data_IF_224261723551
#
_entry.id   IF_224261723551
#
_cell.length_a   1.000
_cell.length_b   1.000
_cell.length_c   1.000
_cell.angle_alpha   90.00
_cell.angle_beta   90.00
_cell.angle_gamma   90.00
#
_symmetry.space_group_name_H-M   'P 1'
#
loop_
_entity.id
_entity.type
_entity.pdbx_description
1 polymer ?
#
# COMPACT_ATOMS: atom_id res chain seq x y z
N UNK A 1 -42.66 6.22 42.54
CA UNK A 1 -41.79 6.80 41.94
C UNK A 1 -40.95 6.53 40.98
N UNK A 2 -41.72 6.14 39.92
CA UNK A 2 -41.78 6.71 38.37
C UNK A 2 -40.31 8.10 38.10
N UNK A 3 -40.88 7.11 36.56
CA UNK A 3 -40.05 7.35 35.41
C UNK A 3 -38.45 8.06 35.25
N UNK A 4 -37.38 6.80 35.28
CA UNK A 4 -36.74 7.87 34.33
C UNK A 4 -37.01 7.22 32.79
N UNK A 5 -37.26 8.76 32.30
CA UNK A 5 -37.17 8.96 30.69
C UNK A 5 -35.60 8.89 30.20
N UNK A 6 -35.81 7.83 29.14
CA UNK A 6 -34.78 7.68 28.06
C UNK A 6 -35.10 8.60 26.85
N UNK A 7 -34.28 9.95 27.32
CA UNK A 7 -33.92 10.94 25.83
C UNK A 7 -33.89 10.04 24.41
N UNK A 8 -34.40 9.68 23.64
CA UNK A 8 -33.85 9.47 22.19
C UNK A 8 -33.23 10.95 22.31
N UNK A 9 -32.13 10.41 21.92
CA UNK A 9 -31.10 11.44 20.86
C UNK A 9 -31.55 11.16 19.45
N UNK A 10 -32.49 12.65 18.96
CA UNK A 10 -32.88 12.69 17.78
C UNK A 10 -31.51 13.03 17.23
N UNK A 11 -30.58 12.29 16.17
CA UNK A 11 -29.67 12.16 15.52
C UNK A 11 -30.61 13.57 14.19
N UNK A 12 -29.75 14.86 14.28
CA UNK A 12 -30.09 15.29 13.46
C UNK A 12 -29.39 15.07 12.24
N UNK A 13 -30.62 14.90 11.32
CA UNK A 13 -30.48 14.14 9.99
C UNK A 13 -30.19 14.84 8.56
N UNK A 14 -29.35 16.81 9.07
CA UNK A 14 -28.79 17.34 8.06
C UNK A 14 -27.84 17.30 7.89
N UNK A 15 -26.66 16.88 8.58
CA UNK A 15 -25.61 16.30 8.08
C UNK A 15 -25.03 15.21 7.48
N UNK A 16 -25.78 14.43 6.94
CA UNK A 16 -25.77 13.61 5.77
C UNK A 16 -24.56 14.27 4.37
N UNK A 17 -23.75 13.81 4.25
CA UNK A 17 -23.50 14.78 2.82
C UNK A 17 -24.06 14.40 1.44
N UNK A 18 -24.63 12.69 1.67
CA UNK A 18 -25.55 12.08 0.49
C UNK A 18 -26.72 13.15 0.07
N UNK A 19 -27.45 13.58 1.15
CA UNK A 19 -28.77 14.53 1.12
C UNK A 19 -28.42 16.20 0.16
N UNK A 20 -27.04 16.69 1.22
CA UNK A 20 -26.39 18.35 0.15
C UNK A 20 -26.47 17.68 -1.06
N UNK A 21 -25.97 16.98 -1.78
CA UNK A 21 -25.45 16.58 -2.94
C UNK A 21 -26.73 16.68 -3.91
N UNK A 22 -27.62 15.28 -3.33
CA UNK A 22 -28.95 15.42 -4.32
C UNK A 22 -29.85 16.85 -4.14
N UNK A 23 -29.87 17.08 -3.57
CA UNK A 23 -30.57 18.63 -3.30
C UNK A 23 -29.88 19.68 -4.11
N UNK A 24 -28.61 20.14 -4.93
CA UNK A 24 -28.13 20.37 -5.44
C UNK A 24 -27.61 19.79 -6.83
N UNK A 25 -28.67 18.53 -7.33
CA UNK A 25 -28.49 17.92 -8.58
C UNK A 25 -30.26 17.98 -8.92
N UNK A 26 -31.02 18.33 -7.74
CA UNK A 26 -32.34 18.78 -8.02
C UNK A 26 -33.24 19.99 -8.19
N UNK A 27 -32.37 21.07 -8.25
CA UNK A 27 -32.50 22.78 -8.88
C UNK A 27 -32.26 23.20 -9.96
N UNK A 28 -30.94 22.08 -10.67
CA UNK A 28 -31.03 22.23 -11.88
C UNK A 28 -30.23 23.64 -12.05
N UNK A 29 -29.33 24.32 -11.15
CA UNK A 29 -28.48 25.08 -11.33
C UNK A 29 -27.20 24.40 -11.52
N UNK A 30 -27.08 24.35 -12.80
CA UNK A 30 -25.54 24.24 -13.76
C UNK A 30 -25.60 25.54 -14.15
N UNK A 31 -25.39 26.74 -13.04
CA UNK A 31 -24.46 27.64 -13.41
C UNK A 31 -23.07 27.00 -14.08
N UNK A 32 -22.77 27.92 -15.53
CA UNK A 32 -21.61 27.20 -15.86
C UNK A 32 -20.38 28.02 -15.42
N UNK A 33 -19.78 27.46 -14.55
CA UNK A 33 -18.68 28.17 -13.55
C UNK A 33 -17.69 27.32 -13.44
N UNK A 34 -16.63 27.51 -14.66
CA UNK A 34 -15.82 27.63 -14.28
C UNK A 34 -14.54 28.04 -13.30
N UNK A 35 -14.59 27.32 -12.17
CA UNK A 35 -13.95 27.34 -11.05
C UNK A 35 -14.08 26.09 -10.32
N UNK A 36 -12.60 25.71 -9.81
CA UNK A 36 -11.68 24.58 -8.91
C UNK A 36 -12.14 23.43 -8.76
N UNK A 37 -12.07 22.51 -10.36
CA UNK A 37 -12.10 22.04 -10.24
C UNK A 37 -10.13 21.65 -9.78
N UNK A 38 -9.61 21.46 -8.54
CA UNK A 38 -8.31 21.99 -8.26
C UNK A 38 -7.95 20.77 -8.81
N UNK A 39 -6.68 21.03 -9.62
CA UNK A 39 -5.79 20.11 -10.20
C UNK A 39 -5.00 19.38 -9.45
N UNK A 40 -5.62 18.69 -8.58
CA UNK A 40 -5.80 17.29 -8.21
C UNK A 40 -5.13 16.30 -9.05
N UNK A 41 -3.43 16.18 -9.19
CA UNK A 41 -2.66 15.21 -10.14
C UNK A 41 -4.17 14.02 -10.52
N UNK A 42 -4.28 13.32 -11.33
CA UNK A 42 -5.30 12.58 -11.38
C UNK A 42 -5.07 11.29 -11.25
N UNK A 43 -5.95 10.59 -9.85
CA UNK A 43 -5.25 9.41 -9.43
C UNK A 43 -4.90 8.61 -9.76
N UNK A 44 -4.20 8.16 -11.50
CA UNK A 44 -3.64 7.42 -12.06
C UNK A 44 -2.31 8.02 -12.78
N UNK A 45 -2.05 9.06 -12.68
CA UNK A 45 -0.99 10.03 -13.29
C UNK A 45 0.62 9.37 -12.73
N UNK A 46 0.89 8.41 -11.88
CA UNK A 46 1.72 7.61 -11.96
C UNK A 46 2.09 6.07 -11.67
N UNK A 47 0.61 5.53 -12.60
CA UNK A 47 0.17 3.99 -12.76
C UNK A 47 0.96 3.32 -13.46
N UNK A 48 2.06 4.24 -14.62
CA UNK A 48 3.18 3.38 -15.53
C UNK A 48 4.34 3.79 -14.62
N UNK A 49 4.69 4.00 -13.80
CA UNK A 49 5.96 3.85 -12.90
C UNK A 49 6.14 2.75 -12.35
N UNK A 50 6.60 1.43 -14.07
CA UNK A 50 6.89 0.12 -14.06
C UNK A 50 8.52 0.27 -14.55
N UNK A 51 9.35 0.12 -12.93
CA UNK A 51 10.68 -0.16 -13.00
C UNK A 51 11.26 -0.98 -13.98
N UNK A 52 10.66 -1.70 -14.98
CA UNK A 52 10.99 -2.70 -16.19
C UNK A 52 12.47 -2.70 -16.59
N UNK A 53 13.12 -1.65 -16.75
CA UNK A 53 14.78 -1.80 -16.52
C UNK A 53 15.38 -3.14 -15.26
N UNK A 54 14.55 -2.89 -14.21
CA UNK A 54 15.09 -4.41 -13.33
C UNK A 54 15.00 -5.52 -14.33
N UNK A 55 14.17 -5.99 -14.55
CA UNK A 55 13.36 -7.51 -14.70
C UNK A 55 14.67 -7.95 -15.99
N UNK A 56 15.16 -7.39 -16.82
CA UNK A 56 16.04 -7.68 -17.95
C UNK A 56 17.65 -8.01 -17.66
N UNK A 57 18.09 -7.00 -16.21
CA UNK A 57 19.02 -7.17 -15.25
C UNK A 57 19.34 -8.30 -14.48
N UNK A 58 18.10 -8.89 -13.93
CA UNK A 58 18.03 -9.62 -12.78
C UNK A 58 18.35 -11.39 -13.41
N UNK A 59 18.36 -11.31 -14.36
CA UNK A 59 18.59 -13.30 -14.99
C UNK A 59 20.34 -13.52 -15.36
N UNK A 60 20.61 -11.59 -15.09
CA UNK A 60 22.19 -11.55 -15.76
C UNK A 60 22.83 -11.49 -14.01
N UNK A 61 22.98 -12.03 -13.32
CA UNK A 61 23.02 -12.07 -11.77
C UNK A 61 24.41 -12.92 -11.87
N UNK A 62 25.57 -12.31 -11.59
CA UNK A 62 26.55 -13.48 -11.45
C UNK A 62 26.53 -13.72 -10.22
N UNK A 63 26.20 -13.20 -8.58
CA UNK A 63 26.22 -13.82 -7.83
C UNK A 63 24.42 -14.38 -7.65
N UNK A 64 24.26 -15.66 -6.85
CA UNK A 64 23.21 -16.06 -6.80
C UNK A 64 22.89 -16.84 -5.60
N UNK A 65 21.53 -16.92 -4.71
CA UNK A 65 21.35 -17.91 -3.39
C UNK A 65 19.96 -18.22 -3.70
N UNK A 66 19.86 -19.78 -3.59
CA UNK A 66 18.83 -20.47 -3.57
C UNK A 66 18.65 -21.27 -2.21
N UNK A 67 17.44 -20.92 -1.55
CA UNK A 67 17.26 -21.56 -0.31
C UNK A 67 16.05 -21.16 -0.06
N UNK A 68 15.72 -22.37 1.24
CA UNK A 68 14.27 -21.64 1.80
C UNK A 68 13.79 -20.93 2.96
N UNK A 69 13.14 -20.60 3.33
CA UNK A 69 12.91 -19.86 4.25
C UNK A 69 12.49 -19.89 5.73
N UNK A 70 12.99 -19.73 6.51
CA UNK A 70 11.75 -20.03 7.56
C UNK A 70 11.35 -19.04 8.43
N UNK A 71 11.63 -17.33 8.34
CA UNK A 71 11.07 -15.99 9.21
C UNK A 71 11.71 -15.57 8.22
N UNK A 72 10.62 -14.29 7.46
CA UNK A 72 10.74 -13.58 7.47
C UNK A 72 9.60 -11.84 7.92
N UNK A 73 10.65 -11.01 8.04
CA UNK A 73 10.07 -9.69 8.85
C UNK A 73 10.35 -8.54 8.37
N UNK A 74 9.57 -7.50 8.32
CA UNK A 74 9.84 -6.36 8.32
C UNK A 74 9.53 -5.04 9.42
N UNK A 75 10.50 -4.10 9.74
CA UNK A 75 10.31 -3.04 10.57
C UNK A 75 10.41 -1.76 9.85
N UNK A 76 9.33 -0.86 9.32
CA UNK A 76 9.56 0.28 8.34
C UNK A 76 10.48 -0.41 7.09
N UNK A 77 11.43 0.55 6.81
CA UNK A 77 12.23 0.05 5.70
C UNK A 77 13.32 -1.00 6.28
N UNK A 78 13.01 -1.38 7.45
CA UNK A 78 14.64 -2.73 7.96
C UNK A 78 13.60 -4.28 7.41
N UNK A 79 14.80 -4.82 7.01
CA UNK A 79 14.23 -6.12 6.75
C UNK A 79 15.13 -7.34 7.73
N UNK A 80 14.42 -8.14 8.37
CA UNK A 80 15.55 -9.15 8.54
C UNK A 80 15.10 -11.04 8.33
N UNK A 81 15.57 -11.71 7.82
CA UNK A 81 15.27 -12.84 7.23
C UNK A 81 16.24 -14.38 8.23
N UNK A 82 15.86 -15.20 7.94
CA UNK A 82 16.23 -16.06 8.37
C UNK A 82 15.59 -17.22 7.61
N UNK A 83 17.04 -17.88 6.97
CA UNK A 83 16.94 -19.08 5.92
C UNK A 83 17.47 -20.09 5.94
N UNK A 84 17.26 -21.37 5.66
CA UNK A 84 17.39 -22.41 5.68
C UNK A 84 18.38 -23.14 4.01
N UNK A 85 18.81 -24.47 4.69
CA UNK A 85 18.90 -25.19 3.22
C UNK A 85 18.99 -24.62 2.41
N UNK A 86 20.64 -23.61 2.17
CA UNK A 86 20.73 -22.89 1.09
C UNK A 86 22.05 -23.14 0.52
N UNK A 87 21.88 -23.06 -0.71
CA UNK A 87 23.06 -23.01 -1.82
C UNK A 87 23.76 -21.89 -2.40
N UNK A 88 24.63 -20.91 -2.39
CA UNK A 88 24.80 -19.77 -3.04
C UNK A 88 26.30 -19.93 -3.88
N UNK A 89 26.32 -19.30 -4.98
CA UNK A 89 27.47 -19.05 -6.18
C UNK A 89 27.82 -17.35 -5.72
N UNK A 90 28.75 -17.55 -5.74
CA UNK A 90 29.44 -16.42 -5.04
C UNK A 90 30.72 -15.95 -5.46
N UNK A 91 31.06 -14.98 -6.36
CA UNK A 91 32.67 -14.82 -7.15
C UNK A 91 33.24 -16.13 -7.02
N UNK A 92 32.44 -16.88 -8.03
CA UNK A 92 33.03 -17.95 -8.81
C UNK A 92 33.19 -19.16 -7.48
N UNK A 93 32.74 -18.89 -6.64
CA UNK A 93 32.59 -20.35 -5.29
C UNK A 93 31.55 -20.50 -5.41
N UNK A 94 30.87 -21.78 -4.81
CA UNK A 94 29.95 -22.80 -4.15
C UNK A 94 29.99 -22.40 -3.02
N UNK A 95 29.05 -22.63 -2.22
CA UNK A 95 29.00 -22.53 -0.90
C UNK A 95 27.77 -23.02 -0.02
N UNK A 96 27.56 -23.50 0.98
CA UNK A 96 26.31 -24.26 0.97
C UNK A 96 26.31 -23.61 2.75
N UNK A 97 24.89 -23.43 2.99
CA UNK A 97 24.44 -23.41 4.51
C UNK A 97 23.29 -24.50 5.19
N UNK A 98 23.23 -24.62 5.99
CA UNK A 98 22.23 -25.30 6.81
C UNK A 98 21.07 -24.00 7.53
N UNK A 99 21.65 -22.71 8.12
CA UNK A 99 21.25 -21.72 8.60
C UNK A 99 22.08 -20.23 8.19
N UNK A 100 21.03 -19.28 7.98
CA UNK A 100 21.85 -18.18 7.10
C UNK A 100 20.86 -17.12 7.78
N UNK A 101 21.30 -16.11 8.48
CA UNK A 101 20.29 -14.99 9.37
C UNK A 101 20.91 -13.73 8.91
N UNK A 102 19.85 -13.03 7.97
CA UNK A 102 20.28 -11.83 6.90
C UNK A 102 19.78 -10.51 7.42
N UNK A 103 20.22 -9.24 7.31
CA UNK A 103 19.69 -8.02 7.42
C UNK A 103 19.37 -7.01 6.67
N UNK A 104 18.87 -6.41 5.39
CA UNK A 104 18.74 -5.74 4.81
C UNK A 104 18.05 -4.40 5.05
N UNK A 105 18.32 -2.94 4.27
CA UNK A 105 17.13 -1.85 4.40
C UNK A 105 16.60 -2.09 3.14
N UNK A 106 15.33 -1.16 2.80
CA UNK A 106 14.89 -0.90 1.35
C UNK A 106 14.59 0.70 1.58
#
# INVERSE_FOLDING_TARGET
MSDSSSEEEEADDDDDPIRRIADRIGDGQIEDGEQAIVEEDPLNSGDDQSDDEDLETLFDADNVIMCQFEKVHRARSKWKFQLKDGIMHIDNKDYCFQKCSGEAEW
#
